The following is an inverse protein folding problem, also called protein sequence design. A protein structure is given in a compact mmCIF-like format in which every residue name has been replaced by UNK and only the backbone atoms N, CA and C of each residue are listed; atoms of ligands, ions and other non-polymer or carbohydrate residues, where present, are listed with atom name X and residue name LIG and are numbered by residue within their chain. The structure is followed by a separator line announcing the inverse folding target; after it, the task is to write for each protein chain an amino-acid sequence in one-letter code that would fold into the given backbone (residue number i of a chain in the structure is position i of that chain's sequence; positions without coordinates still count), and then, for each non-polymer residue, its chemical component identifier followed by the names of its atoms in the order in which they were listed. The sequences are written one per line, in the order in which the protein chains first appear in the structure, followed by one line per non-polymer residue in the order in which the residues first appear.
data_IF_982673400937
#
_entry.id   IF_982673400937
#
_cell.length_a   1.000
_cell.length_b   1.000
_cell.length_c   1.000
_cell.angle_alpha   90.00
_cell.angle_beta   90.00
_cell.angle_gamma   90.00
#
_symmetry.space_group_name_H-M   'P 1'
#
loop_
_entity.id
_entity.type
_entity.pdbx_description
1 polymer ?
#
# COMPACT_ATOMS: atom_id res chain seq x y z
N UNK A 1 -1.64 4.19 -21.40
CA UNK A 1 -0.66 5.01 -22.16
C UNK A 1 -1.59 5.57 -23.31
N UNK A 2 -2.24 7.47 -23.65
CA UNK A 2 -2.46 7.77 -24.81
C UNK A 2 -2.91 8.76 -24.37
N UNK A 3 -2.31 10.20 -24.14
CA UNK A 3 -3.11 11.54 -24.61
C UNK A 3 -1.69 12.73 -24.69
N UNK A 4 -2.41 13.47 -25.86
CA UNK A 4 -1.11 13.57 -26.45
C UNK A 4 -0.66 15.13 -27.04
N UNK A 5 0.57 15.46 -27.72
CA UNK A 5 0.61 16.49 -28.17
C UNK A 5 1.63 17.14 -26.84
N UNK A 6 2.80 16.99 -26.65
CA UNK A 6 3.49 18.29 -25.92
C UNK A 6 4.95 18.45 -26.53
N UNK A 7 5.28 19.52 -26.90
CA UNK A 7 6.78 20.23 -27.29
C UNK A 7 7.52 19.23 -26.89
N UNK A 8 8.98 19.32 -27.80
CA UNK A 8 10.30 18.49 -26.80
C UNK A 8 10.55 19.01 -25.92
N UNK A 9 10.17 18.35 -24.98
CA UNK A 9 10.93 18.68 -23.53
C UNK A 9 12.32 18.01 -23.54
N UNK A 10 13.36 18.45 -22.80
CA UNK A 10 14.51 17.90 -22.86
C UNK A 10 14.83 16.63 -22.62
N UNK A 11 15.61 16.02 -23.10
CA UNK A 11 16.11 14.13 -23.20
C UNK A 11 16.06 13.79 -21.62
N UNK A 12 16.09 14.72 -20.45
CA UNK A 12 16.29 13.96 -19.09
C UNK A 12 14.48 13.78 -18.59
N UNK A 13 13.72 14.88 -18.95
CA UNK A 13 12.32 14.64 -18.88
C UNK A 13 11.47 13.52 -19.30
N UNK A 14 11.74 13.51 -20.60
CA UNK A 14 11.40 12.49 -21.37
C UNK A 14 11.59 11.26 -20.80
N UNK A 15 12.86 10.69 -20.09
CA UNK A 15 13.22 9.38 -19.65
C UNK A 15 12.42 9.58 -18.68
N UNK A 16 12.72 10.43 -17.70
CA UNK A 16 12.16 10.39 -16.23
C UNK A 16 10.77 9.85 -16.59
N UNK A 17 9.40 10.13 -17.18
CA UNK A 17 8.28 10.25 -17.40
C UNK A 17 8.20 8.63 -18.23
N UNK A 18 8.78 8.00 -18.88
CA UNK A 18 8.77 6.73 -19.75
C UNK A 18 9.25 5.49 -18.49
N UNK A 19 9.95 6.14 -18.05
CA UNK A 19 10.22 5.57 -16.25
C UNK A 19 8.79 5.47 -15.55
N UNK A 20 8.19 7.02 -15.08
CA UNK A 20 7.08 6.55 -14.77
C UNK A 20 6.25 6.30 -15.11
N UNK A 21 5.76 6.14 -16.39
CA UNK A 21 4.81 5.44 -16.97
C UNK A 21 5.17 3.91 -16.78
N UNK A 22 6.09 3.24 -16.07
CA UNK A 22 6.23 2.04 -16.17
C UNK A 22 5.94 1.27 -15.18
N UNK A 23 4.94 0.17 -15.27
CA UNK A 23 4.13 -0.41 -14.57
C UNK A 23 4.92 -1.29 -13.59
N UNK A 24 6.14 -1.67 -14.34
CA UNK A 24 7.09 -1.95 -12.95
C UNK A 24 7.85 -1.18 -12.06
N UNK A 25 7.58 -0.12 -12.30
CA UNK A 25 8.14 1.43 -11.60
C UNK A 25 7.45 1.81 -10.63
N UNK A 26 6.10 1.95 -11.01
CA UNK A 26 5.00 2.28 -10.66
C UNK A 26 4.27 1.14 -9.80
N UNK A 27 4.39 0.26 -9.75
CA UNK A 27 4.09 -0.77 -8.86
C UNK A 27 5.45 -1.32 -7.72
N UNK A 28 7.00 -1.03 -8.20
CA UNK A 28 7.70 -0.64 -7.60
C UNK A 28 8.13 0.18 -6.07
N UNK A 29 7.38 1.29 -6.76
CA UNK A 29 7.65 3.05 -6.25
C UNK A 29 6.55 2.33 -5.59
N UNK A 30 5.16 2.43 -5.23
CA UNK A 30 4.07 1.88 -4.26
C UNK A 30 4.63 1.13 -3.17
N UNK A 31 5.33 -0.08 -3.56
CA UNK A 31 5.36 -1.07 -2.82
C UNK A 31 6.69 -0.23 -1.87
N UNK A 32 7.40 0.44 -2.30
CA UNK A 32 8.64 1.12 -1.30
C UNK A 32 8.07 2.08 -0.37
N UNK A 33 6.72 2.71 -0.88
CA UNK A 33 5.72 3.66 -0.07
C UNK A 33 5.44 3.15 0.63
N UNK A 34 4.30 1.95 0.48
CA UNK A 34 3.41 1.26 1.45
C UNK A 34 4.46 0.32 2.52
N UNK A 35 5.34 0.50 2.25
CA UNK A 35 6.59 -0.12 2.86
C UNK A 35 6.73 0.87 4.21
N UNK A 36 7.62 2.00 3.67
CA UNK A 36 7.95 3.02 4.79
C UNK A 36 6.71 3.74 5.45
N UNK A 37 5.64 3.98 4.89
CA UNK A 37 4.18 3.78 5.88
C UNK A 37 4.05 2.69 6.29
N UNK A 38 4.17 1.71 6.07
CA UNK A 38 3.27 0.78 7.07
C UNK A 38 4.50 0.53 8.27
N UNK A 39 5.66 0.43 7.74
CA UNK A 39 6.96 0.87 9.15
C UNK A 39 6.58 1.70 10.13
N UNK A 40 6.16 3.11 9.53
CA UNK A 40 5.83 4.29 10.77
C UNK A 40 5.07 3.95 11.33
N UNK A 41 3.79 3.20 11.06
CA UNK A 41 2.00 3.06 11.30
C UNK A 41 2.87 1.50 12.21
N UNK A 42 3.28 0.82 12.29
CA UNK A 42 3.30 -0.23 12.54
C UNK A 42 4.20 0.04 13.95
N UNK A 43 5.33 0.73 14.02
CA UNK A 43 6.31 1.57 15.19
C UNK A 43 5.39 1.73 16.09
N UNK A 44 4.71 3.15 15.36
CA UNK A 44 3.26 3.92 16.41
C UNK A 44 2.28 3.32 16.72
N UNK A 45 1.88 1.92 16.38
CA UNK A 45 0.63 0.97 16.85
C UNK A 45 1.25 0.20 17.75
N UNK A 46 2.96 -0.38 17.51
CA UNK A 46 3.48 -1.17 18.39
C UNK A 46 3.48 -0.30 19.99
N UNK A 47 3.89 0.89 19.89
CA UNK A 47 3.74 1.97 21.23
C UNK A 47 2.51 1.94 21.69
N UNK A 48 1.10 2.38 21.49
CA UNK A 48 -0.05 1.86 22.09
C UNK A 48 -0.18 0.49 22.79
N UNK A 49 0.09 -0.35 22.05
CA UNK A 49 -0.02 -2.16 22.56
C UNK A 49 0.77 -2.27 23.66
N UNK A 50 2.38 -1.29 23.33
CA UNK A 50 3.24 -1.93 24.31
C UNK A 50 2.97 -1.17 25.79
N UNK A 51 2.04 0.12 25.75
CA UNK A 51 1.97 0.55 26.84
C UNK A 51 0.83 -0.07 27.82
N UNK A 52 -0.19 -0.75 27.13
CA UNK A 52 -1.00 -2.19 27.54
C UNK A 52 -0.20 -3.62 27.70
N UNK A 53 0.98 -3.86 27.46
CA UNK A 53 1.42 -5.09 27.78
C UNK A 53 2.10 -5.51 29.72
N UNK A 54 1.34 -6.30 30.19
CA UNK A 54 1.95 -7.30 30.69
C UNK A 54 2.93 -6.69 32.10
N UNK A 55 2.88 -6.95 32.87
CA UNK A 55 4.16 -6.83 34.02
C UNK A 55 4.83 -7.64 34.05
N UNK A 56 4.73 -8.65 33.67
CA UNK A 56 6.01 -9.94 33.40
C UNK A 56 7.00 -9.36 32.89
N UNK A 57 7.16 -8.31 32.05
CA UNK A 57 8.55 -8.31 31.67
C UNK A 57 9.40 -6.96 32.24
N UNK A 58 8.42 -6.68 33.35
CA UNK A 58 9.47 -5.70 34.57
C UNK A 58 10.36 -6.35 34.89
N UNK A 59 10.07 -7.39 35.61
CA UNK A 59 11.23 -8.57 36.44
C UNK A 59 12.94 -8.79 35.75
N UNK A 60 12.69 -8.71 34.31
CA UNK A 60 13.95 -8.63 33.84
C UNK A 60 14.49 -7.34 33.95
N UNK A 61 16.25 -7.38 33.44
CA UNK A 61 17.10 -6.42 33.70
C UNK A 61 16.59 -5.11 32.58
N UNK A 62 16.70 -3.46 32.77
CA UNK A 62 16.06 -2.95 31.94
C UNK A 62 16.89 -3.27 30.47
N UNK A 63 18.12 -3.49 30.45
CA UNK A 63 18.72 -4.40 29.32
C UNK A 63 17.73 -5.12 28.23
N UNK A 64 17.48 -6.11 28.90
CA UNK A 64 16.93 -7.33 27.97
C UNK A 64 15.46 -6.84 28.08
N UNK A 65 14.66 -6.32 28.80
CA UNK A 65 13.02 -5.33 28.41
C UNK A 65 13.27 -4.64 27.39
N UNK A 66 14.15 -3.87 27.30
CA UNK A 66 14.33 -2.68 25.89
C UNK A 66 14.56 -3.81 24.99
N UNK A 67 15.65 -4.66 24.89
CA UNK A 67 16.04 -5.74 23.52
C UNK A 67 14.89 -5.82 23.33
N UNK A 68 14.13 -7.08 24.08
CA UNK A 68 12.91 -7.42 24.02
C UNK A 68 11.98 -6.51 23.55
N UNK A 69 11.71 -5.74 23.98
CA UNK A 69 10.52 -4.55 23.46
C UNK A 69 10.96 -3.97 22.30
N UNK A 70 11.67 -3.95 21.99
CA UNK A 70 12.52 -2.99 20.92
C UNK A 70 12.39 -4.53 19.73
N UNK A 71 12.82 -5.81 20.20
CA UNK A 71 12.71 -7.01 18.95
C UNK A 71 11.17 -7.16 18.54
N UNK A 72 10.66 -6.90 19.37
CA UNK A 72 8.80 -7.04 19.12
C UNK A 72 8.34 -5.78 18.27
N UNK A 73 8.92 -4.72 18.93
CA UNK A 73 8.48 -3.76 18.50
C UNK A 73 8.77 -3.92 16.73
N UNK A 74 10.16 -4.02 16.65
CA UNK A 74 10.39 -4.12 15.31
C UNK A 74 10.00 -5.89 14.26
N UNK A 75 9.31 -6.40 14.58
CA UNK A 75 9.24 -7.36 14.45
C UNK A 75 7.62 -7.26 13.94
N UNK A 76 6.64 -6.25 14.74
CA UNK A 76 5.44 -6.34 14.34
C UNK A 76 5.54 -4.93 13.15
N UNK A 77 6.40 -4.27 13.27
CA UNK A 77 6.69 -2.89 12.52
C UNK A 77 6.80 -4.00 11.06
N UNK A 78 8.04 -4.83 10.93
CA UNK A 78 8.08 -5.18 8.99
C UNK A 78 7.22 -6.24 9.01
N UNK A 79 6.37 -6.37 9.69
CA UNK A 79 4.89 -7.95 9.62
C UNK A 79 4.14 -6.82 8.79
N UNK A 80 4.02 -5.76 9.38
CA UNK A 80 3.17 -4.51 9.08
C UNK A 80 3.14 -3.50 7.90
N UNK A 81 4.45 -3.44 7.51
CA UNK A 81 5.30 -2.68 6.19
C UNK A 81 5.55 -3.75 5.28
N UNK A 82 5.67 -5.17 5.51
CA UNK A 82 5.38 -6.09 4.85
C UNK A 82 3.69 -6.34 4.09
N UNK A 83 3.31 -5.90 4.65
CA UNK A 83 1.83 -6.00 4.53
C UNK A 83 1.05 -4.80 3.59
N UNK A 84 1.43 -3.73 4.02
CA UNK A 84 0.99 -2.10 3.10
C UNK A 84 2.01 -2.33 1.93
N UNK A 85 3.34 -2.72 1.91
CA UNK A 85 4.10 -3.00 0.54
C UNK A 85 3.32 -4.16 -0.45
N UNK A 86 2.33 -5.17 0.08
CA UNK A 86 2.30 -5.89 -0.93
C UNK A 86 0.68 -5.82 -1.31
N UNK A 87 0.10 -4.98 -0.32
CA UNK A 87 -1.32 -4.27 -0.91
C UNK A 87 -1.19 -2.75 -1.73
N UNK A 88 0.57 -2.43 -1.36
CA UNK A 88 0.55 -1.26 -2.06
C UNK A 88 0.84 -1.49 -3.94
N UNK A 89 1.93 -2.47 -3.99
CA UNK A 89 2.35 -3.13 -5.16
C UNK A 89 0.95 -3.64 -6.02
N UNK A 90 0.46 -4.55 -5.33
CA UNK A 90 -0.75 -5.14 -6.25
C UNK A 90 -1.93 -4.04 -6.44
N UNK A 91 -2.24 -2.92 -5.75
CA UNK A 91 -2.95 -1.88 -6.12
C UNK A 91 -2.52 -1.50 -7.44
N UNK A 92 -1.35 -0.89 -7.61
CA UNK A 92 -1.04 -0.23 -8.27
C UNK A 92 -0.24 -0.73 -9.61
N UNK A 93 -0.01 -2.48 -9.41
CA UNK A 93 0.21 -3.41 -10.03
C UNK A 93 -1.17 -3.70 -11.35
N UNK A 94 -2.87 -3.95 -10.27
CA UNK A 94 -3.62 -4.14 -11.36
C UNK A 94 -4.72 -3.03 -12.03
N UNK A 95 -4.00 -1.65 -11.01
CA UNK A 95 -4.41 -0.20 -11.96
C UNK A 95 -3.65 -0.21 -12.99
N UNK A 96 -2.63 -0.36 -13.23
CA UNK A 96 -1.79 -0.54 -14.73
C UNK A 96 -1.87 -1.64 -15.74
N UNK A 97 -2.47 -2.73 -15.14
CA UNK A 97 -2.75 -3.98 -15.67
C UNK A 97 -3.98 -3.70 -16.83
N UNK A 98 -4.91 -2.66 -16.03
CA UNK A 98 -6.59 -2.43 -16.42
C UNK A 98 -5.95 -1.19 -17.42
N UNK A 99 -5.46 -0.23 -17.01
CA UNK A 99 -5.27 0.98 -17.58
C UNK A 99 -4.34 0.52 -19.12
N UNK A 100 -3.77 -0.29 -19.25
CA UNK A 100 -2.99 -1.18 -19.99
C UNK A 100 -3.85 -1.79 -21.27
N UNK A 101 -4.72 -2.56 -20.71
CA UNK A 101 -6.04 -3.19 -21.49
C UNK A 101 -7.20 -2.12 -21.90
N UNK A 102 -7.49 -1.04 -20.96
CA UNK A 102 -8.39 0.05 -21.54
C UNK A 102 -8.05 0.90 -22.16
N UNK A 103 -7.01 1.37 -22.31
CA UNK A 103 -6.83 2.58 -22.95
C UNK A 103 -7.33 3.50 -22.20
N UNK A 104 -7.76 3.80 -20.83
CA UNK A 104 -8.66 4.70 -20.41
C UNK A 104 -7.88 4.83 -18.84
N UNK A 105 -8.28 6.29 -18.25
CA UNK A 105 -7.94 6.50 -16.85
C UNK A 105 -8.90 7.20 -16.66
N UNK A 106 -10.22 6.22 -15.79
CA UNK A 106 -11.47 6.71 -14.94
C UNK A 106 -11.39 6.23 -14.05
N UNK A 107 -12.08 6.43 -13.07
CA UNK A 107 -12.55 6.35 -11.57
C UNK A 107 -12.91 4.71 -11.74
N UNK A 108 -13.38 3.68 -12.46
CA UNK A 108 -13.92 2.63 -12.14
C UNK A 108 -12.32 1.83 -12.48
N UNK A 109 -11.22 1.81 -12.62
CA UNK A 109 -10.04 1.44 -12.84
C UNK A 109 -9.17 1.34 -11.20
N UNK A 110 -9.43 2.51 -10.64
CA UNK A 110 -9.59 2.50 -9.33
C UNK A 110 -10.23 1.96 -8.24
N UNK A 111 -11.40 1.67 -8.49
CA UNK A 111 -12.56 0.73 -8.46
C UNK A 111 -12.44 -0.25 -8.36
N UNK A 112 -12.16 -0.69 -9.63
CA UNK A 112 -11.77 -2.12 -9.71
C UNK A 112 -10.50 -2.92 -9.25
N UNK A 113 -9.35 -2.18 -9.54
CA UNK A 113 -8.04 -2.34 -8.86
C UNK A 113 -8.02 -2.53 -7.17
N UNK A 114 -8.72 -1.41 -6.51
CA UNK A 114 -9.34 -1.31 -4.97
C UNK A 114 -9.84 -2.83 -4.86
N UNK A 115 -11.11 -3.19 -5.57
CA UNK A 115 -11.93 -4.51 -5.22
C UNK A 115 -11.04 -5.62 -5.45
N UNK A 116 -9.94 -5.80 -6.32
CA UNK A 116 -9.15 -6.61 -6.99
C UNK A 116 -8.19 -7.31 -5.61
N UNK A 117 -7.36 -6.01 -5.51
CA UNK A 117 -6.56 -5.77 -4.05
C UNK A 117 -7.37 -6.76 -2.35
N UNK A 118 -8.51 -5.92 -2.58
CA UNK A 118 -8.69 -5.87 -0.83
C UNK A 118 -9.09 -7.69 -1.19
N UNK A 119 -9.81 -8.23 -2.46
CA UNK A 119 -10.48 -9.28 -2.41
C UNK A 119 -9.71 -10.29 -2.56
N UNK A 120 -8.27 -10.09 -3.04
CA UNK A 120 -6.91 -10.70 -2.71
C UNK A 120 -6.38 -10.79 -1.94
N UNK A 121 -6.03 -9.85 -0.77
CA UNK A 121 -5.32 -10.18 0.11
C UNK A 121 -6.69 -10.75 1.42
N UNK A 122 -7.56 -10.94 1.17
CA UNK A 122 -8.66 -11.61 2.00
C UNK A 122 -9.40 -12.94 1.16
N UNK A 123 -8.88 -12.89 0.26
CA UNK A 123 -8.99 -14.76 -0.04
C UNK A 123 -8.75 -15.52 0.66
N UNK A 124 -7.74 -15.95 1.39
CA UNK A 124 -7.65 -16.98 2.35
C UNK A 124 -8.91 -16.56 3.87
N UNK A 125 -9.29 -15.67 4.34
CA UNK A 125 -10.15 -15.14 5.40
C UNK A 125 -11.53 -16.08 4.72
N UNK A 126 -11.45 -16.88 3.17
CA UNK A 126 -12.63 -17.22 2.65
C UNK A 126 -13.88 -16.03 2.21
N UNK A 127 -14.63 -16.38 1.15
CA UNK A 127 -15.29 -16.14 0.45
C UNK A 127 -15.92 -14.85 0.81
N UNK A 128 -16.54 -14.44 2.29
CA UNK A 128 -17.17 -13.54 2.43
C UNK A 128 -16.77 -12.35 3.55
N UNK A 129 -15.21 -12.80 3.66
CA UNK A 129 -14.02 -12.01 3.77
C UNK A 129 -13.51 -11.54 2.31
N UNK A 130 -13.80 -12.21 1.34
CA UNK A 130 -13.23 -11.66 0.06
C UNK A 130 -14.18 -10.89 -0.16
N UNK A 131 -15.66 -10.59 -0.33
CA UNK A 131 -16.73 -9.43 -0.54
C UNK A 131 -16.24 -8.82 -0.12
N UNK A 132 -16.04 -8.76 1.44
CA UNK A 132 -16.40 -7.28 2.48
C UNK A 132 -15.09 -6.78 1.76
N UNK A 133 -13.91 -7.06 1.94
CA UNK A 133 -12.83 -7.13 1.51
C UNK A 133 -12.66 -5.75 0.04
N UNK A 134 -13.48 -6.20 -0.98
CA UNK A 134 -13.45 -5.85 -2.22
C UNK A 134 -14.64 -4.93 -2.07
N UNK A 135 -16.07 -4.86 -1.58
CA UNK A 135 -16.56 -3.87 -1.05
C UNK A 135 -15.65 -2.46 -0.48
N UNK A 136 -15.30 -2.89 0.71
CA UNK A 136 -14.08 -1.51 1.42
C UNK A 136 -12.80 -1.16 0.83
N UNK A 137 -12.47 -2.16 -0.33
CA UNK A 137 -11.12 -1.35 -0.78
C UNK A 137 -11.77 -0.75 -2.25
N UNK A 138 -12.68 -1.09 -2.29
CA UNK A 138 -13.33 -0.38 -3.93
C UNK A 138 -14.09 0.94 -3.60
N UNK A 139 -14.55 1.03 -2.62
CA UNK A 139 -15.26 2.19 -1.54
C UNK A 139 -14.05 3.57 -1.26
N UNK A 140 -13.20 2.63 -0.63
CA UNK A 140 -12.18 3.91 -0.46
C UNK A 140 -11.22 4.21 -1.44
N UNK A 141 -11.23 3.27 -2.50
CA UNK A 141 -10.37 4.00 -3.74
C UNK A 141 -11.14 4.80 -4.62
N UNK A 142 -12.76 4.68 -4.42
CA UNK A 142 -13.42 5.34 -5.18
C UNK A 142 -13.33 6.99 -4.26
N UNK A 143 -13.51 7.20 -3.35
CA UNK A 143 -13.53 8.24 -2.51
C UNK A 143 -12.41 8.69 -2.71
N UNK A 144 -11.04 8.26 -2.46
CA UNK A 144 -9.89 8.66 -3.04
C UNK A 144 -10.02 9.38 -4.31
N UNK A 145 -10.10 8.49 -5.50
CA UNK A 145 -10.57 8.88 -6.79
C UNK A 145 -11.40 10.14 -7.12
N UNK A 146 -12.80 10.39 -6.39
CA UNK A 146 -13.22 11.03 -6.24
C UNK A 146 -12.84 12.49 -5.79
N UNK A 147 -12.13 12.48 -4.95
CA UNK A 147 -11.49 13.35 -3.50
C UNK A 147 -10.10 14.41 -4.49
N UNK A 148 -9.11 13.26 -5.49
CA UNK A 148 -7.96 13.84 -6.29
C UNK A 148 -8.85 14.58 -7.41
N UNK A 149 -10.02 14.18 -7.73
CA UNK A 149 -10.50 14.78 -9.31
C UNK A 149 -11.41 16.13 -9.27
N UNK A 150 -11.45 16.11 -8.08
CA UNK A 150 -12.56 17.32 -7.41
C UNK A 150 -11.87 18.40 -6.88
N UNK A 151 -10.20 18.78 -6.64
CA UNK A 151 -9.08 19.57 -6.70
C UNK A 151 -8.96 19.45 -8.45
#
# INVERSE_FOLDING_TARGET
MAFPNKEPLPNEFAYIQMIQDSCLFKTGLSGVGGFALGGLFGMFMSSFEMASVDPAIYEQPMKQQLKATAKDMAARSFSMAKSFAVMGAIFSGTECIIEGYRAKNDIYNGTAAGCITGALLAAKAGPQAALIGCAGFAAFSTAIDLYMRRE
#
